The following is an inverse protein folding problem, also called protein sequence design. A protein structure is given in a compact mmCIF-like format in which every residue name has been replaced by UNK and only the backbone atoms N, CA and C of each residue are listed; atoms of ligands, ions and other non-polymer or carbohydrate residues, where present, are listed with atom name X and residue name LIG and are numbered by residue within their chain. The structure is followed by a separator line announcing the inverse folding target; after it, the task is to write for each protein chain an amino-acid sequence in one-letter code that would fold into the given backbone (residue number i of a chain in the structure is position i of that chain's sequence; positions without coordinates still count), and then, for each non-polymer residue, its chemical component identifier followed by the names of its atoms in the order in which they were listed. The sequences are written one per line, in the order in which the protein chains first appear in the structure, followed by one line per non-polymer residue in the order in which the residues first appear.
data_IF_960489343222
#
_entry.id   IF_960489343222
#
_cell.length_a   1.000
_cell.length_b   1.000
_cell.length_c   1.000
_cell.angle_alpha   90.00
_cell.angle_beta   90.00
_cell.angle_gamma   90.00
#
_symmetry.space_group_name_H-M   'P 1'
#
loop_
_entity.id
_entity.type
_entity.pdbx_description
1 polymer ?
#
# COMPACT_ATOMS: atom_id res chain seq x y z
N UNK A 1 0.73 16.70 14.44
CA UNK A 1 1.00 15.72 13.47
C UNK A 1 1.78 16.28 12.35
N UNK A 2 2.74 15.67 12.55
CA UNK A 2 4.03 16.48 11.41
C UNK A 2 3.90 15.47 10.15
N UNK A 3 2.91 16.13 9.47
CA UNK A 3 3.24 15.89 7.99
C UNK A 3 4.73 16.03 7.47
N UNK A 4 5.51 14.99 7.55
CA UNK A 4 6.79 14.99 7.11
C UNK A 4 6.63 14.49 5.73
N UNK A 5 6.93 15.38 4.72
CA UNK A 5 6.84 14.94 3.20
C UNK A 5 7.08 13.67 2.78
N UNK A 6 7.66 13.07 3.49
CA UNK A 6 7.76 10.99 3.50
C UNK A 6 6.51 9.94 3.62
N UNK A 7 5.74 11.17 4.31
CA UNK A 7 4.77 10.33 4.80
C UNK A 7 4.11 10.59 3.85
N UNK A 8 3.44 11.53 3.38
CA UNK A 8 2.36 12.15 2.36
C UNK A 8 3.36 11.12 0.98
N UNK A 9 3.98 10.99 0.58
CA UNK A 9 4.45 10.63 -0.73
C UNK A 9 4.50 8.88 -0.25
N UNK A 10 4.33 8.18 0.78
CA UNK A 10 4.46 6.63 1.25
C UNK A 10 2.98 6.44 0.98
N UNK A 11 2.07 7.12 1.84
CA UNK A 11 0.32 7.02 1.22
C UNK A 11 0.27 7.48 -0.05
N UNK A 12 0.62 8.07 -1.13
CA UNK A 12 0.13 7.72 -2.06
C UNK A 12 0.79 6.56 -3.63
N UNK A 13 1.92 6.26 -2.49
CA UNK A 13 1.88 4.99 -3.42
C UNK A 13 1.38 4.08 -2.83
N UNK A 14 1.09 3.80 -1.51
CA UNK A 14 0.20 2.85 -1.49
C UNK A 14 -1.03 2.73 -2.02
N UNK A 15 -1.91 3.75 -2.22
CA UNK A 15 -3.03 4.60 -3.09
C UNK A 15 -2.84 3.70 -4.31
N UNK A 16 -1.70 4.29 -5.13
CA UNK A 16 -1.52 3.85 -6.26
C UNK A 16 -1.07 2.36 -6.77
N UNK A 17 -1.05 1.49 -5.69
CA UNK A 17 -0.97 0.07 -5.36
C UNK A 17 -1.65 -0.43 -5.30
N UNK A 18 -2.70 0.00 -4.30
CA UNK A 18 -3.94 -0.52 -4.66
C UNK A 18 -4.94 -0.37 -5.41
N UNK A 19 -4.70 0.96 -6.25
CA UNK A 19 -5.81 0.92 -7.34
C UNK A 19 -5.28 0.13 -8.50
N UNK A 20 -3.95 -0.10 -9.13
CA UNK A 20 -3.36 -0.73 -9.85
C UNK A 20 -3.92 -2.14 -9.57
N UNK A 21 -4.18 -2.69 -8.38
CA UNK A 21 -4.24 -4.56 -7.80
C UNK A 21 -5.88 -4.13 -8.42
N UNK A 22 -6.83 -3.25 -8.02
CA UNK A 22 -8.57 -2.90 -8.45
C UNK A 22 -8.71 -3.15 -10.12
N UNK A 23 -7.81 -2.45 -10.28
CA UNK A 23 -7.87 -2.46 -12.01
C UNK A 23 -7.45 -3.72 -12.72
N UNK A 24 -6.59 -4.05 -11.76
CA UNK A 24 -6.03 -5.65 -12.67
C UNK A 24 -7.33 -6.56 -12.70
N UNK A 25 -7.81 -6.84 -11.26
CA UNK A 25 -8.96 -7.99 -10.83
C UNK A 25 -10.10 -7.55 -11.69
N UNK A 26 -10.55 -6.20 -11.67
CA UNK A 26 -11.72 -5.62 -12.51
C UNK A 26 -11.51 -5.90 -14.36
N UNK A 27 -10.21 -5.51 -14.53
CA UNK A 27 -9.80 -5.48 -16.26
C UNK A 27 -9.18 -6.53 -16.79
N UNK A 28 -8.38 -7.10 -15.73
CA UNK A 28 -7.50 -8.09 -16.25
C UNK A 28 -6.32 -7.32 -16.70
N UNK A 29 -5.46 -7.92 -16.88
CA UNK A 29 -3.49 -7.33 -16.84
C UNK A 29 -3.38 -6.74 -18.50
N UNK A 30 -4.12 -7.23 -19.21
CA UNK A 30 -3.65 -6.63 -20.96
C UNK A 30 -4.38 -5.38 -21.16
N UNK A 31 -5.05 -5.03 -19.86
CA UNK A 31 -6.29 -3.52 -20.16
C UNK A 31 -5.40 -2.37 -19.88
N UNK A 32 -5.50 -1.13 -21.05
CA UNK A 32 -4.69 -0.27 -21.00
C UNK A 32 -4.56 0.71 -19.63
N UNK A 33 -5.69 0.22 -19.20
CA UNK A 33 -5.95 1.07 -18.04
C UNK A 33 -5.46 0.40 -16.80
N UNK A 34 -5.38 -0.87 -16.68
CA UNK A 34 -4.40 -1.45 -15.80
C UNK A 34 -3.34 -1.44 -15.75
N UNK A 35 -2.60 -1.35 -17.23
CA UNK A 35 -1.25 -0.90 -17.28
C UNK A 35 -0.70 0.46 -16.87
N UNK A 36 -1.94 1.33 -17.33
CA UNK A 36 -1.48 2.84 -16.86
C UNK A 36 -1.49 2.76 -14.93
N UNK A 37 -2.37 2.36 -14.27
CA UNK A 37 -2.45 2.21 -13.12
C UNK A 37 -1.20 1.43 -12.43
N UNK A 38 -0.53 0.28 -13.10
CA UNK A 38 0.85 0.21 -12.40
C UNK A 38 1.98 0.76 -12.88
N UNK A 39 1.84 1.62 -13.85
CA UNK A 39 2.88 2.21 -14.30
C UNK A 39 2.83 3.44 -13.18
N UNK A 40 1.82 4.02 -12.88
CA UNK A 40 2.01 5.23 -12.06
C UNK A 40 1.84 4.59 -10.63
N UNK A 41 1.81 3.57 -10.36
CA UNK A 41 2.19 2.46 -8.95
C UNK A 41 3.97 2.75 -9.04
N UNK A 42 4.44 1.96 -10.03
CA UNK A 42 5.78 1.68 -10.29
C UNK A 42 6.58 3.54 -9.89
N UNK A 43 6.10 4.13 -10.39
CA UNK A 43 5.89 5.79 -10.19
C UNK A 43 6.88 6.34 -8.74
N UNK A 44 5.29 6.11 -8.39
CA UNK A 44 5.09 5.97 -6.96
C UNK A 44 6.23 5.58 -5.74
N UNK A 45 6.37 4.26 -6.20
CA UNK A 45 7.36 3.25 -5.99
C UNK A 45 8.71 3.67 -5.34
N UNK A 46 9.06 3.99 -6.95
CA UNK A 46 10.25 4.95 -6.67
C UNK A 46 10.31 6.30 -6.03
N UNK A 47 9.67 7.21 -6.63
CA UNK A 47 9.51 8.30 -5.74
C UNK A 47 9.78 8.27 -4.34
N UNK A 48 8.84 7.07 -3.59
CA UNK A 48 9.59 6.55 -1.97
C UNK A 48 11.00 6.47 -1.95
N UNK A 49 11.41 5.52 -2.48
CA UNK A 49 12.18 5.24 -2.84
C UNK A 49 13.58 6.01 -2.85
N UNK A 50 13.66 6.58 -3.67
CA UNK A 50 14.68 7.57 -3.61
C UNK A 50 14.22 8.90 -2.88
N UNK A 51 13.54 8.82 -2.36
CA UNK A 51 13.40 9.74 -0.74
C UNK A 51 14.12 8.90 0.04
N UNK A 52 14.61 7.75 0.24
CA UNK A 52 14.95 7.18 1.11
C UNK A 52 14.19 6.61 2.00
N UNK A 53 12.95 6.22 1.47
CA UNK A 53 12.02 5.57 2.10
C UNK A 53 11.71 4.30 1.31
N UNK A 54 11.16 3.18 2.80
CA UNK A 54 11.15 2.06 2.33
C UNK A 54 9.48 1.72 0.82
N UNK A 55 9.88 1.16 0.36
CA UNK A 55 8.81 0.89 -1.15
C UNK A 55 7.32 0.35 -0.10
N UNK A 56 6.01 0.96 -0.39
CA UNK A 56 5.11 0.29 0.64
C UNK A 56 4.91 -1.31 0.08
N UNK A 57 4.89 -2.15 0.95
CA UNK A 57 4.12 -3.26 0.08
C UNK A 57 2.60 -3.63 0.62
N UNK A 58 2.04 -3.77 -0.50
CA UNK A 58 0.68 -4.23 -0.43
C UNK A 58 0.08 -5.01 0.14
N UNK A 59 1.22 -5.98 0.43
CA UNK A 59 0.63 -6.96 1.75
C UNK A 59 1.02 -6.17 3.09
N UNK A 60 -0.46 -6.14 3.81
CA UNK A 60 -0.25 -5.85 4.72
C UNK A 60 1.11 -6.65 5.64
N UNK A 61 1.55 -6.02 6.41
CA UNK A 61 2.20 -7.31 7.65
C UNK A 61 1.46 -7.60 7.95
N UNK A 62 0.97 -8.87 7.68
CA UNK A 62 0.00 -9.78 8.29
C UNK A 62 -0.22 -9.05 10.18
N UNK A 63 -1.03 -8.26 10.20
CA UNK A 63 -1.07 -7.52 11.98
C UNK A 63 -0.99 -8.60 12.71
N UNK A 64 0.54 -8.98 12.98
CA UNK A 64 0.71 -9.51 14.04
C UNK A 64 -0.47 -9.76 14.93
N UNK A 65 -1.12 -11.31 14.98
CA UNK A 65 -2.02 -11.96 15.92
C UNK A 65 -1.08 -12.03 17.11
N UNK A 66 -1.36 -10.72 17.69
CA UNK A 66 -0.41 -10.27 19.11
C UNK A 66 -0.94 -9.80 19.61
N UNK A 67 -2.16 -9.62 19.85
CA UNK A 67 -2.96 -9.07 21.09
C UNK A 67 -4.15 -9.80 21.38
N UNK A 68 -4.82 -10.86 20.78
CA UNK A 68 -6.19 -11.18 21.24
C UNK A 68 -5.68 -12.33 22.59
N UNK A 69 -5.51 -11.75 23.54
CA UNK A 69 -5.44 -12.06 24.83
C UNK A 69 -7.19 -12.51 25.09
N UNK A 70 -7.48 -13.03 25.18
CA UNK A 70 -9.06 -13.32 25.55
C UNK A 70 -9.14 -12.88 27.32
N UNK A 71 -9.83 -11.64 27.48
CA UNK A 71 -10.03 -11.00 28.54
C UNK A 71 -10.77 -12.07 29.20
N UNK A 72 -10.84 -13.06 30.16
CA UNK A 72 -11.87 -14.32 30.56
C UNK A 72 -12.37 -13.40 31.94
N UNK A 73 -13.65 -12.57 31.20
CA UNK A 73 -14.38 -12.47 32.75
C UNK A 73 -14.16 -12.82 34.02
N UNK A 74 -13.93 -13.02 35.15
CA UNK A 74 -14.56 -14.28 36.13
C UNK A 74 -16.05 -12.85 36.70
N UNK A 75 -16.84 -14.17 36.70
CA UNK A 75 -18.05 -14.03 37.38
C UNK A 75 -18.06 -13.67 38.80
#
# INVERSE_FOLDING_TARGET
MSNSPSGIRRARAAAAQQRAARAITHYGLAHPQALASLAAAARAARAVWEAGGAVPDIHPPAASRRAAKPQLHPQ
#
